data_IF_073592493504
#
_entry.id   IF_073592493504
#
_cell.length_a   1.000
_cell.length_b   1.000
_cell.length_c   1.000
_cell.angle_alpha   90.00
_cell.angle_beta   90.00
_cell.angle_gamma   90.00
#
_symmetry.space_group_name_H-M   'P 1'
#
loop_
_entity.id
_entity.type
_entity.pdbx_description
1 polymer ?
#
# COMPACT_ATOMS: atom_id res chain seq x y z
N UNK A 1 3.58 8.71 -4.54
CA UNK A 1 3.54 7.75 -5.65
C UNK A 1 5.49 7.54 -5.23
N UNK A 2 5.56 6.37 -5.35
CA UNK A 2 7.46 6.38 -4.95
C UNK A 2 7.95 4.91 -5.82
N UNK A 3 9.23 4.62 -5.47
CA UNK A 3 9.87 3.78 -6.62
C UNK A 3 10.17 2.79 -5.02
N UNK A 4 9.74 1.01 -5.07
CA UNK A 4 9.25 0.15 -4.19
C UNK A 4 9.50 -1.21 -5.12
N UNK A 5 9.27 -1.86 -3.76
CA UNK A 5 9.72 -3.27 -4.53
C UNK A 5 8.69 -4.02 -4.66
N UNK A 6 8.42 -5.46 -4.79
CA UNK A 6 7.35 -6.34 -4.61
C UNK A 6 7.09 -6.91 -2.66
N UNK A 7 6.24 -7.08 -2.47
CA UNK A 7 5.64 -7.34 -0.82
C UNK A 7 6.18 -8.38 -0.57
N UNK A 8 6.42 -9.52 -1.41
CA UNK A 8 6.59 -11.18 -1.31
C UNK A 8 7.71 -11.30 -1.80
N UNK A 9 8.56 -12.71 -1.66
CA UNK A 9 9.65 -13.02 -2.41
C UNK A 9 9.34 -13.04 -4.07
N UNK A 10 9.79 -12.77 -4.62
CA UNK A 10 11.40 -12.53 -4.37
C UNK A 10 11.73 -11.17 -4.05
N UNK A 11 11.10 -10.22 -3.56
CA UNK A 11 11.62 -8.96 -3.38
C UNK A 11 12.13 -8.07 -4.33
N UNK A 12 11.84 -8.11 -5.48
CA UNK A 12 12.28 -7.34 -6.65
C UNK A 12 11.58 -5.64 -6.51
N UNK A 13 12.77 -4.98 -6.70
CA UNK A 13 12.96 -3.87 -6.42
C UNK A 13 12.30 -3.11 -7.87
N UNK A 14 12.34 -1.30 -8.33
CA UNK A 14 11.80 -1.07 -9.28
C UNK A 14 10.60 -0.75 -9.52
N UNK A 15 9.75 -1.45 -8.56
CA UNK A 15 8.33 -1.26 -8.96
C UNK A 15 7.81 0.49 -8.21
N UNK A 16 6.79 1.05 -9.36
CA UNK A 16 6.58 2.18 -8.88
C UNK A 16 5.17 1.79 -8.36
N UNK A 17 5.10 2.40 -7.15
CA UNK A 17 3.65 1.94 -6.01
C UNK A 17 3.08 3.79 -6.10
N UNK A 18 1.97 3.30 -6.23
CA UNK A 18 0.70 4.47 -6.39
C UNK A 18 -0.28 4.12 -4.49
N UNK A 19 -0.63 5.08 -4.26
CA UNK A 19 -0.94 4.68 -2.86
C UNK A 19 -2.13 5.92 -2.37
N UNK A 20 -3.46 5.40 -2.93
CA UNK A 20 -4.22 6.04 -3.30
C UNK A 20 -4.93 6.77 -1.31
N UNK A 21 -5.06 8.40 -1.10
CA UNK A 21 -5.38 8.42 -0.05
C UNK A 21 -6.43 8.48 0.85
N UNK A 22 -7.19 7.93 0.08
CA UNK A 22 -9.36 8.07 0.18
C UNK A 22 -8.96 6.17 0.38
N UNK A 23 -9.32 6.13 1.90
CA UNK A 23 -9.64 4.65 2.65
C UNK A 23 -11.43 4.64 2.25
N UNK A 24 -11.16 3.35 1.64
CA UNK A 24 -11.84 2.43 1.19
C UNK A 24 -12.46 1.58 2.20
N UNK A 25 -13.47 0.79 2.40
CA UNK A 25 -14.43 0.26 3.25
C UNK A 25 -14.73 -0.89 2.70
N UNK A 26 -14.70 -2.00 3.49
CA UNK A 26 -14.52 -3.67 3.42
C UNK A 26 -15.87 -4.36 4.32
N UNK A 27 -16.56 -4.99 4.42
CA UNK A 27 -17.45 -5.53 4.99
C UNK A 27 -16.59 -6.23 6.17
N UNK A 28 -16.85 -6.53 7.60
CA UNK A 28 -16.11 -7.89 8.69
C UNK A 28 -16.68 -8.86 7.72
N UNK A 29 -17.50 -9.48 7.15
CA UNK A 29 -17.85 -10.44 6.75
C UNK A 29 -16.96 -10.88 5.65
N UNK A 30 -16.50 -10.15 4.43
CA UNK A 30 -16.12 -10.10 3.51
C UNK A 30 -14.13 -10.73 3.88
N UNK A 31 -14.23 -9.98 4.83
CA UNK A 31 -12.53 -9.97 5.53
C UNK A 31 -12.25 -11.51 6.02
N UNK A 32 -13.20 -11.91 6.83
CA UNK A 32 -13.66 -13.13 7.38
C UNK A 32 -13.87 -14.37 6.61
N UNK A 33 -14.38 -14.22 5.22
CA UNK A 33 -13.88 -15.02 4.24
C UNK A 33 -12.75 -14.87 3.77
N UNK A 34 -12.13 -14.11 3.09
CA UNK A 34 -10.81 -14.13 2.67
C UNK A 34 -9.42 -14.35 3.75
N UNK A 35 -9.65 -14.36 5.09
CA UNK A 35 -9.09 -15.02 6.07
C UNK A 35 -9.16 -16.30 6.20
N UNK A 36 -10.30 -17.33 6.21
CA UNK A 36 -10.77 -18.15 6.47
C UNK A 36 -10.32 -19.19 5.05
N UNK A 37 -9.93 -18.61 4.21
CA UNK A 37 -9.41 -19.50 2.65
C UNK A 37 -8.36 -20.47 3.08
N UNK A 38 -7.75 -20.71 2.00
CA UNK A 38 -6.27 -21.28 2.44
C UNK A 38 -5.09 -20.57 3.12
N UNK A 39 -5.56 -19.29 3.18
CA UNK A 39 -4.82 -18.06 4.11
C UNK A 39 -4.59 -18.67 5.12
N UNK A 40 -5.42 -19.16 5.79
CA UNK A 40 -5.45 -19.47 7.36
C UNK A 40 -4.24 -20.55 7.56
N UNK A 41 -4.24 -21.14 6.90
CA UNK A 41 -3.16 -22.37 7.58
C UNK A 41 -1.66 -21.79 6.74
N UNK A 42 -1.72 -21.25 5.78
CA UNK A 42 -0.13 -20.45 4.72
C UNK A 42 0.22 -19.49 5.76
N UNK A 43 -0.56 -18.43 5.66
CA UNK A 43 -0.31 -17.06 5.55
C UNK A 43 -1.69 -16.59 6.41
N UNK A 44 -1.45 -16.73 7.57
CA UNK A 44 -2.54 -16.03 8.89
C UNK A 44 -2.42 -14.53 9.23
N UNK A 45 -1.10 -14.15 8.68
CA UNK A 45 -0.80 -12.68 8.69
C UNK A 45 0.24 -12.80 7.72
N UNK A 46 -0.23 -12.13 6.74
CA UNK A 46 0.42 -11.88 5.56
C UNK A 46 0.85 -10.48 4.61
N UNK A 47 0.79 -9.84 5.64
CA UNK A 47 1.38 -8.39 5.47
C UNK A 47 2.84 -8.21 5.59
N UNK A 48 3.87 -8.32 5.05
CA UNK A 48 4.78 -7.82 5.38
C UNK A 48 5.37 -6.16 6.08
N UNK A 49 6.50 -6.57 7.21
CA UNK A 49 6.22 -5.37 8.02
C UNK A 49 6.76 -4.12 7.11
N UNK A 50 6.13 -3.03 8.33
CA UNK A 50 7.23 -1.49 7.37
C UNK A 50 8.32 -1.97 6.79
N UNK A 51 8.89 -1.06 6.15
CA UNK A 51 10.44 -1.27 5.36
C UNK A 51 11.11 0.21 5.71
N UNK A 52 12.37 0.19 5.78
CA UNK A 52 12.54 1.78 5.90
C UNK A 52 12.76 2.36 4.99
N UNK A 53 13.18 3.62 5.13
CA UNK A 53 12.56 4.84 3.80
C UNK A 53 13.87 4.69 2.63
N UNK A 54 14.94 4.89 3.69
CA UNK A 54 16.60 5.08 3.09
C UNK A 54 16.19 6.10 2.10
N UNK A 55 16.10 7.50 2.57
CA UNK A 55 15.61 8.52 1.48
C UNK A 55 15.40 8.44 0.64
N UNK A 56 14.35 7.85 0.23
CA UNK A 56 13.18 7.24 -0.98
C UNK A 56 12.52 8.47 -1.10
N UNK A 57 12.26 9.52 -2.00
CA UNK A 57 11.61 10.34 -2.71
C UNK A 57 9.98 10.08 -2.43
N UNK A 58 8.87 10.22 -1.92
CA UNK A 58 7.56 10.06 -2.15
C UNK A 58 6.81 11.21 -2.17
N UNK A 59 6.25 10.98 -3.43
CA UNK A 59 5.18 12.47 -4.06
C UNK A 59 4.08 12.26 -3.88
N UNK A 60 3.20 13.50 -3.48
CA UNK A 60 1.67 13.39 -3.11
C UNK A 60 1.19 13.87 -4.53
N UNK A 61 0.23 13.08 -4.98
CA UNK A 61 -0.83 14.32 -5.66
C UNK A 61 -1.81 14.79 -4.86
N UNK A 62 -1.74 16.24 -4.89
CA UNK A 62 -3.16 16.91 -4.28
C UNK A 62 -3.73 17.75 -5.48
N UNK A 63 -5.11 17.56 -5.75
CA UNK A 63 -5.31 18.16 -6.95
C UNK A 63 -5.85 19.69 -6.69
N UNK A 64 -6.16 19.41 -4.77
CA UNK A 64 -6.17 21.02 -4.84
C UNK A 64 -5.23 21.92 -4.06
N UNK A 65 -4.30 21.91 -4.00
CA UNK A 65 -2.68 22.23 -4.16
C UNK A 65 -2.71 23.43 -5.62
N UNK A 66 -3.32 23.23 -6.15
CA UNK A 66 -3.25 23.29 -7.68
C UNK A 66 -4.14 25.10 -7.68
N UNK A 67 -5.25 25.24 -7.15
CA UNK A 67 -6.37 26.12 -6.54
C UNK A 67 -5.75 27.02 -5.73
N UNK A 68 -5.04 26.87 -4.88
CA UNK A 68 -4.44 27.62 -3.84
C UNK A 68 -3.47 28.71 -4.57
N UNK A 69 -4.09 30.31 -4.69
CA UNK A 69 -3.14 31.26 -4.65
C UNK A 69 -1.66 31.43 -4.13
N UNK A 70 -0.61 31.02 -4.80
CA UNK A 70 0.64 31.86 -4.19
C UNK A 70 0.55 33.06 -4.10
N UNK A 71 0.23 33.80 -2.93
CA UNK A 71 0.57 35.27 -2.78
C UNK A 71 2.16 35.26 -2.24
#
# INVERSE_FOLDING_TARGET
RYMGSLTAPPCTEGITWTIDRKIRTVSRGQVKLLKNSVLKYYAKRNARPVQILNQREVELYDPKAKDIPHY
#
